data_IF_449620587889
#
_entry.id   IF_449620587889
#
_cell.length_a   1.000
_cell.length_b   1.000
_cell.length_c   1.000
_cell.angle_alpha   90.00
_cell.angle_beta   90.00
_cell.angle_gamma   90.00
#
_symmetry.space_group_name_H-M   'P 1'
#
loop_
_entity.id
_entity.type
_entity.pdbx_description
1 polymer ?
#
# COMPACT_ATOMS: atom_id res chain seq x y z
N UNK A 1 -16.94 0.57 -26.33
CA UNK A 1 -15.88 1.35 -25.48
C UNK A 1 -14.78 1.31 -26.11
N UNK A 2 -14.59 2.89 -26.89
CA UNK A 2 -13.42 2.84 -27.61
C UNK A 2 -11.92 2.75 -26.60
N UNK A 3 -10.87 1.66 -26.98
CA UNK A 3 -10.04 1.60 -26.14
C UNK A 3 -8.81 2.69 -26.80
N UNK A 4 -8.49 3.72 -25.95
CA UNK A 4 -7.02 4.50 -26.36
C UNK A 4 -5.89 4.44 -26.04
N UNK A 5 -4.88 3.82 -27.32
CA UNK A 5 -3.98 3.57 -26.71
C UNK A 5 -2.53 4.65 -26.69
N UNK A 6 -2.21 4.62 -25.33
CA UNK A 6 -1.39 5.56 -24.81
C UNK A 6 -0.02 4.72 -24.60
N UNK A 7 0.55 6.39 -25.20
CA UNK A 7 2.05 5.88 -25.39
C UNK A 7 3.23 6.63 -24.25
N UNK A 8 3.52 5.44 -23.33
CA UNK A 8 4.53 5.13 -22.09
C UNK A 8 5.80 5.36 -22.50
N UNK A 9 6.22 5.52 -23.72
CA UNK A 9 8.32 5.73 -23.72
C UNK A 9 7.87 7.32 -23.91
N UNK A 10 7.26 7.98 -23.35
CA UNK A 10 7.33 9.07 -23.05
C UNK A 10 6.57 9.78 -21.41
N UNK A 11 6.70 10.67 -20.63
CA UNK A 11 5.90 10.98 -19.72
C UNK A 11 4.51 11.43 -19.56
N UNK A 12 3.56 10.44 -19.65
CA UNK A 12 2.20 10.79 -20.16
C UNK A 12 1.17 10.61 -19.01
N UNK A 13 0.05 11.54 -18.90
CA UNK A 13 -0.79 11.66 -18.01
C UNK A 13 -1.26 10.47 -17.61
N UNK A 14 -1.66 9.64 -16.69
CA UNK A 14 -2.87 8.67 -16.04
C UNK A 14 -4.07 9.79 -15.35
N UNK A 15 -5.28 9.94 -16.60
CA UNK A 15 -6.14 10.75 -15.64
C UNK A 15 -6.77 10.12 -14.57
N UNK A 16 -7.50 11.03 -13.31
CA UNK A 16 -7.95 10.54 -12.39
C UNK A 16 -9.33 9.57 -12.80
N UNK A 17 -9.81 8.63 -12.18
CA UNK A 17 -10.49 7.71 -12.61
C UNK A 17 -10.71 6.80 -14.01
N UNK A 18 -9.74 6.92 -14.85
CA UNK A 18 -9.11 6.71 -16.23
C UNK A 18 -8.86 5.12 -15.66
N UNK A 19 -8.87 4.33 -16.71
CA UNK A 19 -8.66 2.93 -16.49
C UNK A 19 -7.69 2.50 -17.76
N UNK A 20 -6.49 2.05 -16.94
CA UNK A 20 -5.09 1.83 -18.34
C UNK A 20 -4.63 0.67 -18.06
N UNK A 21 -4.87 -0.38 -18.72
CA UNK A 21 -4.30 -2.11 -18.78
C UNK A 21 -2.49 -1.52 -20.16
N UNK A 22 -1.71 -1.92 -18.59
CA UNK A 22 -0.48 -1.50 -18.78
C UNK A 22 0.40 -2.83 -18.93
N UNK A 23 1.12 -3.37 -20.14
CA UNK A 23 2.25 -4.42 -20.09
C UNK A 23 2.65 -4.44 -19.30
N UNK A 24 2.95 -4.89 -18.66
CA UNK A 24 4.09 -5.47 -17.54
C UNK A 24 5.97 -5.26 -18.38
N UNK A 25 6.48 -4.51 -18.29
CA UNK A 25 7.97 -5.28 -18.76
C UNK A 25 8.70 -6.40 -18.45
N UNK A 26 7.78 -6.96 -17.09
CA UNK A 26 8.64 -8.48 -16.19
C UNK A 26 7.54 -9.19 -17.11
N UNK A 27 8.23 -10.64 -17.09
CA UNK A 27 7.65 -11.92 -17.49
C UNK A 27 7.82 -13.23 -16.94
N UNK A 28 6.90 -13.95 -16.81
CA UNK A 28 7.13 -15.39 -15.76
C UNK A 28 7.50 -16.71 -16.60
N UNK A 29 8.13 -17.53 -16.04
CA UNK A 29 8.06 -18.78 -16.39
C UNK A 29 8.45 -19.18 -14.85
N UNK A 30 7.14 -19.70 -14.15
CA UNK A 30 7.53 -20.24 -13.16
C UNK A 30 8.14 -21.58 -12.83
N UNK A 31 8.24 -22.64 -11.77
CA UNK A 31 8.27 -23.94 -11.90
C UNK A 31 7.08 -24.31 -11.77
N UNK A 32 6.58 -25.52 -11.88
CA UNK A 32 5.20 -26.32 -11.62
C UNK A 32 5.02 -26.23 -9.82
N UNK A 33 6.08 -26.24 -9.06
CA UNK A 33 5.73 -25.71 -7.64
C UNK A 33 5.94 -24.34 -7.12
N UNK A 34 5.71 -23.37 -8.19
CA UNK A 34 5.98 -22.20 -7.44
C UNK A 34 4.86 -21.36 -7.83
N UNK A 35 4.42 -20.38 -6.98
CA UNK A 35 2.98 -19.56 -7.40
C UNK A 35 3.55 -18.11 -6.93
N UNK A 36 3.11 -17.05 -7.49
CA UNK A 36 2.90 -16.12 -6.74
C UNK A 36 2.00 -14.81 -6.75
N UNK A 37 2.15 -13.98 -5.42
CA UNK A 37 0.93 -12.66 -5.60
C UNK A 37 1.14 -11.54 -5.29
N UNK A 38 0.60 -10.48 -6.46
CA UNK A 38 1.11 -9.32 -6.03
C UNK A 38 0.41 -8.66 -5.15
N UNK A 39 0.69 -6.94 -4.96
CA UNK A 39 0.35 -6.30 -4.52
C UNK A 39 0.74 -4.74 -4.51
N UNK A 40 -0.29 -3.55 -4.40
CA UNK A 40 0.56 -2.22 -4.87
C UNK A 40 1.85 -1.58 -4.15
N UNK A 41 2.69 -1.31 -4.57
CA UNK A 41 3.52 -0.06 -3.36
C UNK A 41 3.32 0.47 -2.88
N UNK A 42 3.99 0.37 -1.22
CA UNK A 42 3.17 1.34 -0.47
C UNK A 42 3.34 2.76 -0.73
N UNK A 43 4.04 2.76 -1.58
CA UNK A 43 4.38 4.89 -2.38
C UNK A 43 2.90 4.91 -3.41
N UNK A 44 2.41 3.73 -3.88
CA UNK A 44 1.15 3.67 -4.94
C UNK A 44 0.22 3.66 -4.25
N UNK A 45 -0.18 3.14 -3.04
CA UNK A 45 -1.07 3.35 -2.36
C UNK A 45 -1.41 4.45 -1.53
N UNK A 46 -0.23 5.07 -1.13
CA UNK A 46 -0.08 6.48 -0.61
C UNK A 46 -0.35 7.67 -1.74
N UNK A 47 -0.55 7.53 -2.96
CA UNK A 47 -0.85 8.56 -4.22
C UNK A 47 -2.42 7.88 -4.01
N UNK A 48 -3.25 7.06 -3.67
CA UNK A 48 -4.63 6.60 -4.50
C UNK A 48 -4.45 5.63 -5.47
N UNK A 49 -3.25 5.78 -5.97
CA UNK A 49 -3.01 4.92 -7.56
C UNK A 49 -3.86 3.14 -7.16
N UNK A 50 -5.16 2.96 -7.74
CA UNK A 50 -5.04 1.53 -7.61
C UNK A 50 -4.72 0.61 -8.75
N UNK A 51 -4.08 -0.44 -8.30
CA UNK A 51 -3.24 -1.36 -9.16
C UNK A 51 -3.70 -2.91 -9.13
N UNK A 52 -3.67 -3.35 -10.14
CA UNK A 52 -3.65 -5.16 -10.18
C UNK A 52 -3.12 -5.70 -11.02
N UNK A 53 -2.62 -6.35 -10.57
CA UNK A 53 -1.82 -7.44 -11.75
C UNK A 53 -2.67 -8.63 -12.39
N UNK A 54 -2.64 -8.87 -13.70
CA UNK A 54 -3.31 -9.64 -14.41
C UNK A 54 -1.90 -10.23 -15.24
N UNK A 55 -2.86 -11.69 -15.09
CA UNK A 55 -1.87 -12.93 -16.08
C UNK A 55 -3.46 -13.69 -16.73
N UNK A 56 -2.38 -14.09 -18.32
CA UNK A 56 -3.06 -14.66 -19.38
C UNK A 56 -4.14 -15.76 -18.38
N UNK A 57 -5.17 -15.84 -18.56
CA UNK A 57 -5.79 -17.10 -17.97
C UNK A 57 -6.14 -16.60 -16.75
N UNK A 58 -5.51 -15.80 -15.50
CA UNK A 58 -5.96 -15.43 -14.50
C UNK A 58 -7.33 -16.10 -13.68
N UNK A 59 -7.87 -16.24 -13.10
CA UNK A 59 -9.01 -16.64 -12.67
C UNK A 59 -9.20 -15.23 -11.57
N UNK A 60 -8.29 -14.80 -10.98
CA UNK A 60 -8.56 -14.12 -10.21
C UNK A 60 -7.14 -12.62 -10.48
N UNK A 61 -8.06 -11.61 -9.94
CA UNK A 61 -6.55 -10.36 -10.01
C UNK A 61 -5.42 -10.69 -8.73
N UNK A 62 -4.43 -10.17 -9.08
CA UNK A 62 -2.93 -10.17 -8.21
C UNK A 62 -2.19 -11.72 -8.20
N UNK A 63 -3.30 -12.94 -7.95
CA UNK A 63 -2.43 -14.27 -7.79
C UNK A 63 -2.09 -14.30 -9.71
N UNK A 64 -0.96 -15.29 -9.06
CA UNK A 64 -0.09 -16.12 -10.49
C UNK A 64 -0.30 -17.61 -10.21
N UNK A 65 -0.96 -17.89 -11.20
CA UNK A 65 -0.86 -19.57 -10.85
C UNK A 65 0.61 -20.69 -10.65
N UNK A 66 0.52 -21.42 -10.17
CA UNK A 66 1.36 -22.43 -10.26
C UNK A 66 1.98 -23.01 -11.80
N UNK A 67 3.61 -22.71 -12.12
CA UNK A 67 3.70 -23.16 -13.27
C UNK A 67 3.50 -21.41 -14.41
N UNK A 68 3.17 -20.80 -13.85
CA UNK A 68 2.74 -19.89 -14.68
C UNK A 68 3.70 -19.37 -15.77
N UNK A 69 3.59 -19.38 -17.18
CA UNK A 69 4.61 -18.77 -18.09
C UNK A 69 4.09 -17.97 -19.40
N UNK A 70 4.36 -16.71 -18.51
CA UNK A 70 3.41 -15.54 -19.68
C UNK A 70 3.87 -14.14 -19.53
N UNK A 71 3.37 -13.03 -20.53
CA UNK A 71 3.29 -12.09 -19.99
C UNK A 71 2.86 -11.54 -18.86
N UNK A 72 2.51 -10.30 -18.17
CA UNK A 72 2.14 -9.79 -17.13
C UNK A 72 1.77 -8.14 -17.28
N UNK A 73 0.28 -7.98 -17.18
CA UNK A 73 -0.37 -6.66 -17.28
C UNK A 73 -0.78 -6.10 -16.02
N UNK A 74 -0.85 -4.63 -15.72
CA UNK A 74 -1.60 -3.93 -15.01
C UNK A 74 -2.47 -2.95 -15.00
N UNK A 75 -3.66 -3.27 -14.59
CA UNK A 75 -4.60 -2.46 -14.27
C UNK A 75 -3.91 -1.36 -13.38
N UNK A 76 -4.04 0.14 -13.65
CA UNK A 76 -3.78 0.84 -13.12
C UNK A 76 -4.78 2.10 -13.19
N UNK A 77 -5.48 2.65 -12.17
CA UNK A 77 -6.00 3.39 -12.11
C UNK A 77 -6.18 4.79 -10.81
N UNK A 78 -5.26 6.04 -11.60
CA UNK A 78 -5.40 6.63 -10.33
C UNK A 78 -6.69 7.48 -10.06
N UNK A 79 -7.25 7.45 -8.46
CA UNK A 79 -8.04 8.14 -8.08
C UNK A 79 -8.22 9.15 -7.10
N UNK A 80 -7.05 9.80 -6.35
CA UNK A 80 -7.10 11.07 -6.00
C UNK A 80 -6.39 12.21 -6.87
N UNK A 81 -5.29 11.77 -7.33
CA UNK A 81 -4.95 12.40 -7.85
C UNK A 81 -4.38 12.07 -9.37
N UNK A 82 -3.99 13.15 -10.45
CA UNK A 82 -3.55 12.27 -12.04
C UNK A 82 -2.00 12.22 -11.61
N UNK A 83 -1.41 11.54 -12.57
CA UNK A 83 0.27 11.08 -12.49
C UNK A 83 0.47 10.97 -13.77
N UNK A 84 1.82 12.09 -13.47
CA UNK A 84 2.88 11.17 -14.83
C UNK A 84 3.35 10.35 -14.78
N UNK A 85 3.11 9.00 -15.56
CA UNK A 85 3.52 8.25 -15.88
C UNK A 85 4.61 7.81 -17.10
N UNK A 86 5.94 6.70 -16.64
CA UNK A 86 6.41 6.96 -17.92
C UNK A 86 6.59 5.05 -17.55
N UNK A 87 7.50 4.31 -18.67
CA UNK A 87 7.51 3.01 -18.73
C UNK A 87 8.61 2.99 -17.84
N UNK A 88 9.25 2.44 -16.74
CA UNK A 88 9.91 1.65 -15.68
C UNK A 88 9.29 2.34 -14.59
N UNK A 89 7.98 2.97 -14.33
CA UNK A 89 7.71 3.26 -13.13
C UNK A 89 6.91 1.79 -12.11
N UNK A 90 7.40 1.97 -11.49
CA UNK A 90 7.11 0.92 -10.37
C UNK A 90 5.76 1.34 -9.68
N UNK A 91 4.86 0.25 -9.85
CA UNK A 91 3.41 0.85 -8.93
C UNK A 91 3.07 -0.83 -7.80
N UNK A 92 3.58 -1.93 -8.77
CA UNK A 92 3.14 -2.74 -7.82
C UNK A 92 4.49 -3.64 -7.21
N UNK A 93 4.57 -5.16 -6.91
CA UNK A 93 5.16 -5.37 -6.53
C UNK A 93 4.70 -7.19 -6.27
N UNK A 94 5.22 -8.17 -6.44
CA UNK A 94 5.07 -9.53 -6.62
C UNK A 94 6.25 -10.57 -5.40
N UNK A 95 5.29 -11.45 -4.88
CA UNK A 95 6.11 -12.39 -3.58
C UNK A 95 5.62 -13.80 -4.54
N UNK A 96 6.96 -14.08 -4.62
CA UNK A 96 6.80 -15.91 -5.11
C UNK A 96 6.35 -17.21 -3.53
N UNK A 97 6.12 -17.79 -4.31
CA UNK A 97 5.37 -18.63 -2.70
C UNK A 97 5.75 -20.15 -3.54
N UNK A 98 6.26 -21.27 -2.51
CA UNK A 98 5.96 -22.85 -2.80
C UNK A 98 4.57 -22.82 -3.27
N UNK A 99 4.38 -23.37 -3.91
CA UNK A 99 2.82 -23.74 -4.31
C UNK A 99 1.94 -25.04 -3.71
N UNK A 100 1.55 -24.86 -2.39
CA UNK A 100 0.90 -25.73 -1.79
C UNK A 100 -0.85 -25.90 -1.63
N UNK A 101 -0.88 -27.21 -1.48
CA UNK A 101 -2.27 -27.66 -1.54
C UNK A 101 -3.26 -27.11 -0.06
N UNK A 102 -2.43 -27.07 1.22
CA UNK A 102 -3.14 -26.42 1.62
C UNK A 102 -2.24 -24.94 2.29
N UNK A 103 -2.99 -24.16 2.89
CA UNK A 103 -2.73 -23.03 3.22
C UNK A 103 -1.83 -22.91 4.33
N UNK A 104 -0.39 -22.43 4.43
CA UNK A 104 0.06 -22.09 5.30
C UNK A 104 -0.31 -21.43 6.20
N UNK A 105 -0.46 -22.38 7.54
CA UNK A 105 -0.98 -21.82 8.78
C UNK A 105 0.19 -20.38 8.91
N UNK A 106 -0.35 -19.02 9.53
CA UNK A 106 0.36 -18.24 9.39
C UNK A 106 0.78 -18.75 11.09
N UNK A 107 2.27 -17.99 11.18
CA UNK A 107 3.06 -18.12 12.41
C UNK A 107 2.27 -17.30 13.40
N UNK A 108 1.82 -16.20 13.06
CA UNK A 108 0.87 -15.36 14.01
C UNK A 108 0.00 -14.11 13.03
N UNK A 109 -1.19 -13.50 13.87
CA UNK A 109 -1.75 -12.63 13.34
C UNK A 109 -1.62 -11.36 14.63
N UNK A 110 -1.78 -10.49 14.14
CA UNK A 110 -1.23 -8.61 14.77
C UNK A 110 -3.14 -8.26 14.41
N UNK A 111 -3.33 -7.64 14.83
CA UNK A 111 -4.72 -6.93 14.99
C UNK A 111 -4.08 -5.07 14.88
N UNK A 112 -4.55 -4.84 14.00
CA UNK A 112 -4.15 -3.10 13.24
C UNK A 112 -4.94 -2.51 13.67
N UNK A 113 -4.92 -1.58 14.66
CA UNK A 113 -6.13 -0.09 15.11
C UNK A 113 -5.37 0.97 14.35
N UNK A 114 -6.36 2.04 14.55
CA UNK A 114 -6.13 2.96 13.78
C UNK A 114 -5.73 4.15 15.43
N UNK A 115 -4.96 4.94 15.38
CA UNK A 115 -4.07 6.10 16.06
C UNK A 115 -4.49 6.90 15.58
N UNK A 116 -5.46 7.71 16.17
CA UNK A 116 -6.52 9.33 16.43
C UNK A 116 -5.92 9.69 17.84
N UNK A 117 -4.15 9.72 18.39
CA UNK A 117 -4.11 10.38 19.58
C UNK A 117 -3.67 11.66 19.12
N UNK A 118 -4.02 12.60 19.07
CA UNK A 118 -2.78 13.79 18.86
C UNK A 118 -1.38 13.87 19.86
N UNK A 119 -1.75 13.18 20.94
CA UNK A 119 -0.56 13.07 21.52
C UNK A 119 0.70 12.36 21.22
N UNK A 120 1.81 13.64 21.30
CA UNK A 120 3.05 13.45 20.73
C UNK A 120 3.19 13.34 19.65
N UNK A 121 2.33 14.15 18.26
CA UNK A 121 2.36 13.83 17.43
C UNK A 121 2.54 15.41 16.61
N UNK A 122 3.55 15.74 16.00
CA UNK A 122 3.66 16.98 15.56
C UNK A 122 2.52 18.03 14.87
N UNK A 123 2.10 18.67 15.62
CA UNK A 123 1.37 20.10 15.26
C UNK A 123 -0.05 19.47 15.64
N UNK A 124 0.03 18.39 16.44
CA UNK A 124 -0.98 17.66 16.99
C UNK A 124 -1.74 17.02 15.34
N UNK A 125 -1.25 16.70 14.29
CA UNK A 125 -1.53 16.24 13.09
C UNK A 125 -2.02 14.48 13.29
N UNK A 126 -3.06 13.82 13.06
CA UNK A 126 -3.39 12.38 13.39
C UNK A 126 -3.61 12.05 12.15
N UNK A 127 -3.69 12.36 10.67
CA UNK A 127 -3.70 12.03 9.41
C UNK A 127 -3.36 12.90 8.28
N UNK A 128 -3.88 12.36 7.09
CA UNK A 128 -3.58 13.58 6.15
C UNK A 128 -5.04 13.11 5.24
N UNK A 129 -5.68 14.12 4.37
CA UNK A 129 -6.96 13.91 3.63
C UNK A 129 -6.14 14.68 2.34
N UNK A 130 -6.46 13.91 1.26
CA UNK A 130 -5.77 14.20 0.18
C UNK A 130 -6.94 15.13 -0.75
N UNK A 131 -6.17 16.20 -1.35
CA UNK A 131 -6.57 17.15 -1.75
C UNK A 131 -7.84 16.99 -3.18
N UNK A 132 -9.15 17.48 -2.66
CA UNK A 132 -9.54 17.25 -3.80
C UNK A 132 -9.56 17.48 -5.44
N UNK A 133 -8.77 19.06 -5.10
CA UNK A 133 -8.06 19.46 -6.40
C UNK A 133 -6.53 19.54 -6.22
N UNK A 134 -5.96 19.20 -6.84
CA UNK A 134 -4.63 19.49 -6.75
C UNK A 134 -3.59 19.16 -8.15
N UNK A 135 -2.94 19.29 -8.10
CA UNK A 135 -1.77 19.00 -9.73
C UNK A 135 -1.87 17.84 -9.85
N UNK A 136 -0.81 17.80 -10.70
CA UNK A 136 -0.75 16.25 -11.26
C UNK A 136 0.85 15.99 -10.70
N UNK A 137 0.54 14.74 -9.95
CA UNK A 137 2.01 13.98 -9.34
C UNK A 137 2.69 13.22 -10.45
N UNK A 138 3.85 13.88 -10.77
CA UNK A 138 4.95 13.30 -11.74
C UNK A 138 5.63 12.10 -11.21
N UNK A 139 5.39 10.87 -11.02
CA UNK A 139 6.32 9.74 -10.57
C UNK A 139 7.63 9.48 -10.73
N UNK A 140 8.58 10.31 -11.47
CA UNK A 140 9.63 10.37 -11.07
C UNK A 140 10.37 11.47 -10.47
N UNK A 141 9.72 12.32 -10.05
CA UNK A 141 10.24 13.54 -9.30
C UNK A 141 10.24 12.76 -7.33
N UNK A 142 10.78 12.45 -7.15
CA UNK A 142 10.99 12.07 -5.26
C UNK A 142 10.84 13.39 -4.62
N UNK A 143 10.64 14.09 -4.08
CA UNK A 143 10.47 15.03 -3.46
C UNK A 143 9.86 16.57 -4.08
N UNK A 144 9.75 16.19 -5.78
CA UNK A 144 9.69 17.28 -6.32
C UNK A 144 7.80 18.31 -6.02
N UNK A 145 7.29 18.22 -4.90
CA UNK A 145 5.85 18.35 -5.16
C UNK A 145 5.59 19.06 -3.53
N UNK A 146 5.40 19.89 -3.48
CA UNK A 146 4.98 20.23 -1.82
C UNK A 146 3.74 19.69 -1.47
N UNK A 147 3.86 19.21 -0.30
CA UNK A 147 2.74 18.82 0.85
C UNK A 147 1.41 19.61 1.18
N UNK A 148 1.96 20.91 0.48
CA UNK A 148 0.61 21.25 1.25
C UNK A 148 -0.82 21.74 -0.21
N UNK A 149 -0.09 21.51 -1.40
CA UNK A 149 -0.62 21.40 -2.72
C UNK A 149 -1.64 20.23 -3.07
N UNK A 150 -1.32 19.17 -2.35
CA UNK A 150 -1.93 17.93 -2.23
C UNK A 150 -2.42 17.13 -1.11
N UNK A 151 -2.25 17.41 0.36
CA UNK A 151 -2.07 17.00 1.06
C UNK A 151 -2.80 18.35 2.68
N UNK A 152 -4.52 17.84 2.87
CA UNK A 152 -4.61 18.55 3.86
C UNK A 152 -4.42 18.06 5.07
N UNK A 153 -3.41 18.50 5.82
CA UNK A 153 -3.04 18.27 7.36
C UNK A 153 -4.51 17.72 8.13
N UNK A 154 -4.74 16.40 9.34
CA UNK A 154 -5.69 16.45 10.01
C UNK A 154 -5.48 16.96 11.40
N UNK A 155 -5.76 17.47 11.92
CA UNK A 155 -5.89 17.48 13.62
C UNK A 155 -6.81 17.10 14.50
N UNK A 156 -6.96 16.39 15.49
CA UNK A 156 -7.80 15.60 16.26
C UNK A 156 -8.46 17.19 16.77
N UNK A 157 -10.26 17.16 16.98
CA UNK A 157 -10.90 18.02 18.01
C UNK A 157 -10.48 17.61 19.23
N UNK A 158 -10.43 19.16 20.28
CA UNK A 158 -9.95 19.00 21.00
C UNK A 158 -10.96 18.11 22.01
N UNK A 159 -10.20 17.48 22.73
CA UNK A 159 -11.18 15.90 23.83
C UNK A 159 -11.71 15.20 23.04
N UNK A 160 -11.77 14.70 22.05
CA UNK A 160 -12.04 13.64 20.93
C UNK A 160 -10.50 13.27 20.60
N UNK A 161 -10.99 11.68 20.56
CA UNK A 161 -10.21 10.60 19.50
C UNK A 161 -11.07 9.78 18.78
N UNK A 162 -11.77 10.62 17.56
CA UNK A 162 -12.30 10.51 16.48
C UNK A 162 -12.45 11.63 15.06
N UNK A 163 -12.78 10.64 13.98
CA UNK A 163 -12.47 10.80 12.79
C UNK A 163 -13.50 10.89 12.16
N UNK A 164 -14.58 11.41 10.99
CA UNK A 164 -15.69 10.92 9.90
C UNK A 164 -14.85 11.11 9.36
N UNK A 165 -14.88 10.00 8.08
CA UNK A 165 -14.54 9.45 7.06
C UNK A 165 -15.69 10.02 5.97
N UNK A 166 -15.39 10.94 5.13
CA UNK A 166 -16.66 11.16 4.28
C UNK A 166 -16.15 10.60 3.17
N UNK A 167 -17.07 10.07 2.38
CA UNK A 167 -17.38 9.29 1.01
C UNK A 167 -16.16 9.96 -0.11
N UNK A 168 -15.61 9.16 -0.72
CA UNK A 168 -14.95 9.23 -1.86
C UNK A 168 -13.40 10.22 -1.47
N UNK A 169 -13.60 10.60 -0.24
CA UNK A 169 -12.05 10.86 -0.04
C UNK A 169 -11.17 10.25 0.74
N UNK A 170 -10.17 10.19 0.85
CA UNK A 170 -8.84 9.61 0.68
C UNK A 170 -8.34 9.95 2.09
N UNK A 171 -7.59 8.95 2.92
CA UNK A 171 -7.15 9.34 4.21
C UNK A 171 -5.56 8.28 4.20
N UNK A 172 -4.60 9.37 4.72
CA UNK A 172 -3.41 8.63 5.26
C UNK A 172 -3.76 8.37 6.70
N UNK A 173 -3.71 7.53 7.25
CA UNK A 173 -3.71 7.46 9.19
C UNK A 173 -2.52 6.28 9.25
N UNK A 174 -2.48 5.79 10.76
CA UNK A 174 -1.80 5.31 10.82
C UNK A 174 -1.86 4.28 12.11
N UNK A 175 -1.32 3.24 12.04
CA UNK A 175 -1.72 2.36 13.06
C UNK A 175 -1.23 2.44 14.55
N UNK A 176 -1.59 2.48 15.46
CA UNK A 176 -1.41 2.57 17.22
C UNK A 176 -0.48 1.69 17.44
N UNK A 177 -0.17 0.05 16.69
CA UNK A 177 0.48 -0.84 17.10
C UNK A 177 1.92 -0.69 15.96
N UNK A 178 2.75 -0.25 17.42
CA UNK A 178 4.27 -0.86 16.16
C UNK A 178 4.39 -2.35 16.43
N UNK A 179 4.49 -2.19 14.95
CA UNK A 179 4.94 -3.87 14.72
C UNK A 179 6.44 -3.95 14.48
N UNK A 180 7.10 -5.04 14.26
CA UNK A 180 8.12 -6.10 13.88
C UNK A 180 8.36 -7.17 13.16
N UNK A 181 8.84 -7.49 11.83
CA UNK A 181 9.02 -8.00 11.52
C UNK A 181 10.18 -9.03 11.46
N UNK A 182 10.34 -10.46 11.70
CA UNK A 182 11.52 -11.04 12.31
C UNK A 182 12.16 -11.60 10.99
N UNK A 183 13.39 -11.90 10.97
CA UNK A 183 14.42 -12.09 9.80
C UNK A 183 13.68 -13.45 9.24
N UNK A 184 13.70 -14.21 9.78
CA UNK A 184 12.72 -15.31 8.98
C UNK A 184 11.43 -15.37 8.46
N UNK A 185 10.49 -14.20 8.92
CA UNK A 185 9.14 -14.20 8.56
C UNK A 185 8.98 -13.02 7.30
N UNK A 186 7.83 -13.00 7.06
CA UNK A 186 7.22 -11.94 5.99
C UNK A 186 5.59 -11.52 6.52
N UNK A 187 4.94 -10.27 6.29
CA UNK A 187 3.82 -10.31 6.41
C UNK A 187 2.99 -9.16 5.08
N UNK A 188 1.83 -9.60 5.96
CA UNK A 188 0.88 -9.32 4.68
C UNK A 188 -0.51 -8.74 5.67
N UNK A 189 -0.71 -7.20 5.27
CA UNK A 189 -1.07 -6.80 5.91
C UNK A 189 -2.92 -6.89 4.77
N UNK A 190 -4.03 -7.71 5.55
CA UNK A 190 -5.20 -8.36 5.18
C UNK A 190 -6.17 -7.70 5.75
N UNK A 191 -6.95 -6.96 4.50
CA UNK A 191 -8.30 -5.78 5.29
C UNK A 191 -8.75 -6.71 6.15
N UNK A 192 -9.46 -6.33 7.04
CA UNK A 192 -10.81 -6.42 7.78
C UNK A 192 -12.20 -7.01 6.88
N UNK A 193 -13.12 -7.92 7.32
CA UNK A 193 -13.97 -8.57 6.00
C UNK A 193 -14.89 -7.26 6.05
N UNK A 194 -15.01 -6.54 4.55
CA UNK A 194 -16.10 -5.96 4.17
C UNK A 194 -17.37 -6.72 4.85
N UNK A 195 -17.93 -7.67 4.98
CA UNK A 195 -19.37 -7.92 5.25
C UNK A 195 -19.47 -7.40 6.60
N UNK A 196 -18.34 -6.75 7.62
CA UNK A 196 -18.69 -5.96 9.08
C UNK A 196 -18.68 -4.93 8.60
N UNK A 197 -18.31 -4.34 8.03
CA UNK A 197 -18.34 -2.82 8.07
C UNK A 197 -17.88 -1.87 6.57
N UNK A 198 -18.31 -0.56 7.15
CA UNK A 198 -17.96 0.71 5.64
C UNK A 198 -16.99 1.06 5.50
N UNK A 199 -15.53 0.49 6.42
CA UNK A 199 -14.10 0.66 6.75
C UNK A 199 -13.51 0.06 5.78
N UNK A 200 -12.63 0.37 4.34
CA UNK A 200 -11.53 -0.32 4.03
C UNK A 200 -10.30 0.43 3.97
N UNK A 201 -9.19 -0.66 4.37
CA UNK A 201 -8.02 -0.29 4.24
C UNK A 201 -7.72 -0.97 2.35
N UNK A 202 -7.47 0.34 1.48
CA UNK A 202 -7.52 -0.33 0.31
C UNK A 202 -6.50 -0.63 -0.29
N UNK A 203 -5.48 -0.47 0.62
CA UNK A 203 -4.05 -0.85 -0.39
C UNK A 203 -3.06 -1.87 0.92
N UNK A 204 -3.77 -2.89 1.28
CA UNK A 204 -3.42 -3.93 1.99
C UNK A 204 -1.92 -4.07 0.93
N UNK A 205 -0.63 -4.69 1.79
CA UNK A 205 0.50 -4.31 1.53
C UNK A 205 1.57 -5.12 1.86
N UNK A 206 2.57 -6.09 1.17
CA UNK A 206 3.87 -6.52 2.31
C UNK A 206 4.44 -5.88 3.25
N UNK A 207 4.80 -6.59 4.13
CA UNK A 207 5.98 -5.89 4.98
C UNK A 207 7.10 -7.00 5.17
N UNK A 208 8.27 -6.87 4.55
CA UNK A 208 9.79 -7.36 4.51
C UNK A 208 10.28 -8.09 5.58
N UNK A 209 10.91 -8.61 5.41
CA UNK A 209 11.71 -9.27 6.60
C UNK A 209 12.72 -8.31 7.66
N UNK A 210 12.59 -7.85 8.72
CA UNK A 210 13.45 -6.68 9.31
C UNK A 210 12.96 -5.49 9.49
N UNK A 211 11.51 -5.36 9.21
CA UNK A 211 10.55 -4.48 9.11
C UNK A 211 10.56 -3.94 10.75
N UNK A 212 10.73 -2.94 11.32
CA UNK A 212 10.67 -2.25 12.50
C UNK A 212 11.63 -3.07 13.41
N UNK A 213 12.44 -3.86 12.98
CA UNK A 213 13.27 -4.55 13.95
C UNK A 213 14.48 -3.97 14.17
N UNK A 214 14.87 -3.75 15.39
CA UNK A 214 16.03 -3.44 16.44
C UNK A 214 17.31 -3.29 15.61
N UNK A 215 18.20 -4.87 14.88
CA UNK A 215 18.71 -5.24 14.44
C UNK A 215 19.11 -4.64 13.26
N UNK A 216 17.77 -4.21 12.39
CA UNK A 216 17.61 -3.57 11.07
C UNK A 216 17.82 -1.84 11.72
N UNK A 217 18.17 -1.48 12.57
CA UNK A 217 18.11 0.08 12.79
C UNK A 217 16.34 0.22 13.22
N UNK A 218 15.31 -0.32 13.80
CA UNK A 218 14.19 -0.29 14.08
C UNK A 218 13.77 -0.11 15.97
N UNK A 219 12.73 0.20 16.11
CA UNK A 219 12.09 0.05 17.45
C UNK A 219 10.88 -0.32 17.48
N UNK A 220 10.42 -0.99 16.62
CA UNK A 220 9.18 -1.46 16.10
C UNK A 220 8.40 -0.51 15.04
N UNK A 221 8.24 -0.61 14.44
CA UNK A 221 7.77 0.74 13.62
C UNK A 221 5.94 0.56 13.27
N UNK A 222 5.38 1.79 13.01
CA UNK A 222 4.09 1.93 13.13
C UNK A 222 3.84 1.78 11.64
N UNK A 223 2.47 1.16 11.06
CA UNK A 223 2.34 1.08 9.69
C UNK A 223 1.14 2.15 9.46
N UNK A 224 1.46 2.81 8.14
CA UNK A 224 0.84 3.51 7.62
C UNK A 224 -0.73 2.96 6.76
N UNK A 225 -1.50 3.68 7.14
CA UNK A 225 -2.97 3.50 6.58
C UNK A 225 -3.27 4.07 5.66
N UNK A 226 -3.59 3.59 4.74
CA UNK A 226 -4.44 4.13 3.29
C UNK A 226 -6.17 3.70 3.41
N UNK A 227 -6.94 4.81 4.01
CA UNK A 227 -8.33 4.30 4.14
C UNK A 227 -9.61 4.97 3.16
N UNK A 228 -10.29 4.68 3.06
CA UNK A 228 -11.73 5.52 2.59
C UNK A 228 -12.70 4.63 3.30
N UNK A 229 -13.75 5.49 3.29
CA UNK A 229 -15.15 5.06 3.30
C UNK A 229 -16.17 4.99 2.09
N UNK A 230 -17.02 4.02 2.83
CA UNK A 230 -17.90 3.29 1.56
C UNK A 230 -19.02 3.71 1.34
N UNK A 231 -20.14 4.49 0.12
CA UNK A 231 -20.98 4.91 0.05
C UNK A 231 -21.59 6.10 1.12
N UNK A 232 -21.68 5.90 2.28
CA UNK A 232 -21.90 6.85 3.65
C UNK A 232 -20.98 7.25 4.58
N UNK A 233 -20.96 8.34 5.27
CA UNK A 233 -19.76 8.83 6.07
C UNK A 233 -19.74 7.87 7.20
N UNK A 234 -18.44 7.55 7.64
CA UNK A 234 -18.34 6.59 8.69
C UNK A 234 -17.31 7.48 10.01
N UNK A 235 -17.46 6.80 11.06
CA UNK A 235 -16.74 7.64 12.65
C UNK A 235 -16.41 6.39 12.69
N UNK A 236 -14.89 7.05 13.07
CA UNK A 236 -14.02 5.99 13.41
C UNK A 236 -13.44 6.39 14.57
N UNK A 237 -13.19 5.68 15.23
CA UNK A 237 -12.79 6.08 16.80
C UNK A 237 -11.08 5.76 16.95
N UNK A 238 -10.43 6.09 17.86
CA UNK A 238 -9.25 5.43 17.89
C UNK A 238 -8.86 4.32 18.60
N UNK A 239 -8.18 3.00 18.37
CA UNK A 239 -8.48 1.93 18.33
C UNK A 239 -9.68 0.84 17.40
N UNK A 240 -10.46 1.36 16.88
CA UNK A 240 -10.73 0.53 15.77
C UNK A 240 -9.99 0.34 15.06
N UNK A 241 -10.25 -1.34 15.17
CA UNK A 241 -9.76 -2.07 14.15
C UNK A 241 -9.87 -2.78 12.59
N UNK A 242 -8.94 -2.51 11.92
CA UNK A 242 -9.40 -1.99 10.57
C UNK A 242 -8.73 -2.99 9.48
N UNK A 243 -7.81 -3.40 10.01
CA UNK A 243 -6.91 -4.88 9.27
C UNK A 243 -6.35 -6.08 10.10
N UNK A 244 -5.60 -6.60 9.80
CA UNK A 244 -5.13 -7.75 10.24
C UNK A 244 -3.11 -8.13 9.34
N UNK A 245 -2.17 -8.14 10.24
CA UNK A 245 -1.13 -8.39 9.52
C UNK A 245 -1.11 -10.22 9.83
N UNK A 246 -0.95 -10.72 8.96
CA UNK A 246 -0.82 -12.22 9.15
C UNK A 246 0.64 -12.14 8.25
N UNK A 247 1.38 -12.90 9.07
CA UNK A 247 2.92 -13.77 9.37
C UNK A 247 3.15 -14.95 8.97
N UNK A 248 3.87 -14.36 7.71
CA UNK A 248 4.48 -16.43 7.04
C UNK A 248 6.00 -16.26 6.94
N UNK A 249 6.07 -17.85 7.06
CA UNK A 249 7.19 -18.74 7.27
C UNK A 249 8.80 -18.26 5.66
N UNK A 250 9.98 -17.64 5.90
CA UNK A 250 10.09 -17.71 4.48
C UNK A 250 11.37 -19.03 4.22
N UNK A 251 10.83 -19.18 2.90
CA UNK A 251 11.81 -20.00 2.30
C UNK A 251 13.19 -20.30 2.96
N UNK A 252 13.77 -19.20 3.58
CA UNK A 252 15.52 -18.90 4.11
C UNK A 252 15.35 -17.35 4.70
N UNK A 253 16.11 -17.16 5.24
CA UNK A 253 16.62 -15.87 5.58
C UNK A 253 17.30 -14.92 4.74
N UNK A 254 16.90 -13.79 3.66
CA UNK A 254 16.96 -13.27 3.02
C UNK A 254 18.42 -12.26 2.89
N UNK A 255 19.54 -12.14 1.88
CA UNK A 255 20.55 -12.24 2.03
C UNK A 255 20.48 -10.36 2.28
N UNK A 256 19.32 -9.46 2.48
CA UNK A 256 19.16 -8.51 3.34
C UNK A 256 17.95 -8.30 4.30
N UNK A 257 18.07 -7.50 4.56
CA UNK A 257 16.89 -7.22 5.58
C UNK A 257 16.46 -5.48 5.54
N UNK A 258 15.40 -5.55 5.32
CA UNK A 258 14.57 -4.38 5.60
C UNK A 258 15.14 -3.66 6.66
N UNK A 259 15.67 -2.45 6.41
CA UNK A 259 16.23 -1.41 7.30
C UNK A 259 17.66 -1.16 7.29
N UNK A 260 18.60 -2.25 6.94
CA UNK A 260 19.98 -2.67 7.15
C UNK A 260 20.81 -1.31 6.33
N UNK A 261 20.42 -0.90 4.84
CA UNK A 261 20.53 -0.20 4.20
C UNK A 261 20.28 1.70 4.67
N UNK A 262 20.71 2.29 4.41
CA UNK A 262 20.80 3.70 4.35
C UNK A 262 19.75 4.13 3.26
N UNK A 263 18.88 4.17 3.13
CA UNK A 263 17.25 4.68 2.17
C UNK A 263 16.42 3.95 2.58
N UNK A 264 16.21 2.82 3.43
CA UNK A 264 14.89 2.16 3.62
C UNK A 264 13.73 2.85 3.90
N UNK A 265 13.08 3.79 2.77
CA UNK A 265 11.95 4.78 3.22
C UNK A 265 10.96 5.09 4.02
N UNK A 266 11.24 3.66 5.37
CA UNK A 266 9.77 3.44 5.82
C UNK A 266 9.97 3.19 7.51
N UNK A 267 11.46 2.58 7.78
CA UNK A 267 12.07 2.10 9.01
C UNK A 267 11.78 2.96 10.05
N UNK A 268 10.94 2.75 11.21
CA UNK A 268 11.22 3.85 12.41
C UNK A 268 10.62 5.21 12.34
N UNK A 269 9.21 5.18 11.22
CA UNK A 269 8.64 6.25 11.04
C UNK A 269 7.27 6.36 11.84
N UNK A 270 6.61 7.87 11.71
CA UNK A 270 5.27 8.11 12.24
C UNK A 270 4.66 8.54 10.70
N UNK A 271 4.00 9.10 11.19
CA UNK A 271 2.54 9.28 9.91
C UNK A 271 3.11 9.66 8.68
N UNK A 272 3.73 9.21 7.62
CA UNK A 272 3.99 9.74 6.35
C UNK A 272 3.14 9.89 4.79
N UNK A 273 3.88 10.54 4.07
CA UNK A 273 3.05 10.77 3.05
C UNK A 273 3.91 9.87 1.59
N UNK A 274 3.64 9.86 0.59
CA UNK A 274 4.35 9.10 -0.48
C UNK A 274 5.84 9.92 -0.64
N UNK A 275 6.68 9.14 -1.16
CA UNK A 275 8.37 9.75 -1.77
C UNK A 275 8.47 11.03 -2.53
N UNK A 276 7.09 11.03 -2.81
CA UNK A 276 6.99 12.08 -3.87
C UNK A 276 6.76 13.75 -3.34
N UNK A 277 6.37 13.65 -2.38
CA UNK A 277 5.82 14.93 -1.46
C UNK A 277 7.34 15.44 -0.71
N UNK A 278 7.69 16.76 -0.45
CA UNK A 278 8.16 17.41 0.34
C UNK A 278 7.53 18.97 0.97
#
# INVERSE_FOLDING_TARGET
MATHEVDLTKPTVLERNCVHIIPLMERLTLPKGVSARANPKSSSGRLDIFVRVITDNGETFDDVPAGYCGPLYAEVVPRSFAVLAQAGARLAQIRFREASVKPVAPIRTVPVTIDLDPAGKDGGVIGYRARRHAGLVDLAKIGGHPISEFWEPITAIAGRRELVLDPDEFYILMSAEAVVVGEAEAAEMVAYDPAVGELRSHYAGYLDCGFGLAEAGGAGSRVVLEVRSHDVPFLVEHGQRVATLVYEPMAQRPDRLYGQDLGSNYQGQGLKLSKHFA
#
